data_IF_681574056031
#
_entry.id   IF_681574056031
#
_cell.length_a   1.000
_cell.length_b   1.000
_cell.length_c   1.000
_cell.angle_alpha   90.00
_cell.angle_beta   90.00
_cell.angle_gamma   90.00
#
_symmetry.space_group_name_H-M   'P 1'
#
loop_
_entity.id
_entity.type
_entity.pdbx_description
1 polymer ?
#
# COMPACT_ATOMS: atom_id res chain seq x y z
N UNK A 1 -11.46 45.88 -28.97
CA UNK A 1 -11.73 44.42 -28.79
C UNK A 1 -10.77 44.00 -27.19
N UNK A 2 -11.72 44.16 -26.22
CA UNK A 2 -11.37 43.84 -24.88
C UNK A 2 -12.11 41.94 -24.93
N UNK A 3 -10.18 41.11 -24.93
CA UNK A 3 -10.57 39.67 -24.28
C UNK A 3 -10.78 39.82 -23.07
N UNK A 4 -11.66 39.60 -22.43
CA UNK A 4 -12.66 39.60 -20.84
C UNK A 4 -12.20 38.16 -21.09
N UNK A 5 -10.82 38.25 -20.35
CA UNK A 5 -9.82 37.43 -19.87
C UNK A 5 -10.44 36.94 -18.38
N UNK A 6 -11.24 36.34 -17.84
CA UNK A 6 -11.61 35.95 -16.59
C UNK A 6 -11.00 34.44 -16.68
N UNK A 7 -10.33 34.77 -15.42
CA UNK A 7 -9.29 33.03 -15.33
C UNK A 7 -10.00 32.10 -15.38
N UNK A 8 -9.74 31.33 -16.00
CA UNK A 8 -10.28 29.93 -15.78
C UNK A 8 -10.71 29.51 -14.27
N UNK A 9 -11.84 29.26 -13.78
CA UNK A 9 -12.07 28.89 -12.59
C UNK A 9 -11.46 27.15 -12.15
N UNK A 10 -11.63 27.06 -13.07
CA UNK A 10 -11.30 25.16 -13.21
C UNK A 10 -12.77 24.20 -13.08
N UNK A 11 -13.70 25.52 -13.55
CA UNK A 11 -15.60 24.32 -13.80
C UNK A 11 -15.19 23.75 -14.99
N UNK A 12 -14.33 23.88 -16.06
CA UNK A 12 -14.24 23.85 -17.18
C UNK A 12 -13.53 22.06 -16.97
N UNK A 13 -12.61 21.84 -16.66
CA UNK A 13 -12.36 20.72 -16.14
C UNK A 13 -13.08 19.51 -15.37
N UNK A 14 -14.07 20.36 -14.20
CA UNK A 14 -14.88 19.82 -13.34
C UNK A 14 -16.21 19.26 -14.74
N UNK A 15 -16.41 20.26 -15.11
CA UNK A 15 -17.33 19.16 -15.84
C UNK A 15 -17.38 18.09 -16.66
N UNK A 16 -16.20 18.29 -17.47
CA UNK A 16 -15.23 17.51 -18.18
C UNK A 16 -15.23 15.89 -17.12
N UNK A 17 -14.52 15.89 -16.26
CA UNK A 17 -14.21 14.59 -15.12
C UNK A 17 -16.00 14.10 -14.75
N UNK A 18 -17.08 14.42 -14.69
CA UNK A 18 -18.44 14.23 -14.50
C UNK A 18 -18.95 13.75 -15.61
N UNK A 19 -18.87 14.09 -16.89
CA UNK A 19 -19.08 13.71 -18.46
C UNK A 19 -18.34 12.43 -18.38
N UNK A 20 -17.02 12.25 -17.93
CA UNK A 20 -16.19 11.29 -18.51
C UNK A 20 -16.65 9.75 -17.56
N UNK A 21 -17.37 10.34 -16.90
CA UNK A 21 -18.06 9.30 -15.48
C UNK A 21 -17.93 9.04 -13.96
N UNK A 22 -17.12 10.40 -13.71
CA UNK A 22 -16.36 10.66 -12.44
C UNK A 22 -17.68 10.68 -11.73
N UNK A 23 -17.42 10.55 -10.03
CA UNK A 23 -18.44 10.87 -8.95
C UNK A 23 -17.58 11.94 -8.21
N UNK A 24 -18.25 13.21 -8.65
CA UNK A 24 -17.48 14.37 -8.13
C UNK A 24 -18.00 15.14 -7.25
N UNK A 25 -16.98 15.87 -6.02
CA UNK A 25 -18.08 16.30 -5.36
C UNK A 25 -18.12 17.89 -5.39
N UNK A 26 -18.61 18.44 -3.92
CA UNK A 26 -18.45 19.92 -4.19
C UNK A 26 -17.43 20.99 -4.57
N UNK A 27 -16.91 21.62 -4.84
CA UNK A 27 -15.91 22.82 -4.91
C UNK A 27 -14.53 22.08 -5.08
N UNK A 28 -14.92 20.94 -6.36
CA UNK A 28 -14.27 20.85 -7.14
C UNK A 28 -13.55 21.39 -8.47
N UNK A 29 -11.76 21.70 -8.45
CA UNK A 29 -11.88 22.36 -9.33
C UNK A 29 -10.50 21.59 -10.32
N UNK A 30 -10.65 21.68 -11.88
CA UNK A 30 -9.69 20.88 -12.73
C UNK A 30 -9.18 21.36 -13.57
N UNK A 31 -8.09 21.67 -13.76
CA UNK A 31 -7.04 22.11 -15.27
C UNK A 31 -7.06 21.02 -16.16
N UNK A 32 -7.61 20.33 -16.98
CA UNK A 32 -7.05 19.25 -17.80
C UNK A 32 -6.53 19.61 -18.97
N UNK A 33 -5.38 19.37 -19.22
CA UNK A 33 -5.21 18.93 -21.10
C UNK A 33 -6.39 18.54 -21.59
N UNK A 34 -6.06 18.17 -23.12
CA UNK A 34 -6.79 17.30 -24.24
C UNK A 34 -6.99 15.46 -23.75
N UNK A 35 -5.72 14.96 -22.95
CA UNK A 35 -6.15 13.72 -22.84
C UNK A 35 -6.58 13.00 -20.98
N UNK A 36 -7.75 12.85 -21.51
CA UNK A 36 -7.68 12.52 -20.10
C UNK A 36 -8.73 11.11 -20.27
N UNK A 37 -8.63 10.22 -19.21
CA UNK A 37 -9.20 8.90 -19.14
C UNK A 37 -9.90 8.65 -17.53
N UNK A 38 -10.85 8.31 -17.62
CA UNK A 38 -11.86 7.94 -16.27
C UNK A 38 -12.01 6.78 -16.38
N UNK A 39 -11.92 5.51 -15.52
CA UNK A 39 -12.26 4.17 -15.48
C UNK A 39 -13.28 4.00 -14.42
N UNK A 40 -13.98 2.99 -14.39
CA UNK A 40 -15.54 3.14 -13.52
C UNK A 40 -15.26 3.28 -12.16
N UNK A 41 -16.40 3.42 -11.29
CA UNK A 41 -16.48 3.93 -10.12
C UNK A 41 -15.31 4.78 -9.40
N UNK A 42 -15.02 5.99 -10.35
CA UNK A 42 -14.20 6.88 -9.86
C UNK A 42 -15.00 7.89 -9.20
N UNK A 43 -14.19 8.00 -7.93
CA UNK A 43 -14.31 9.35 -6.69
C UNK A 43 -13.81 10.41 -6.73
N UNK A 44 -14.07 11.72 -6.53
CA UNK A 44 -13.01 12.77 -5.93
C UNK A 44 -14.24 13.37 -4.96
N UNK A 45 -13.14 13.79 -4.29
CA UNK A 45 -14.00 14.19 -3.14
C UNK A 45 -14.09 15.85 -2.95
N UNK A 46 -14.43 16.33 -2.08
CA UNK A 46 -14.86 17.41 -2.23
C UNK A 46 -13.71 18.60 -1.92
N UNK A 47 -13.60 20.17 -2.51
CA UNK A 47 -12.62 20.80 -2.65
C UNK A 47 -11.50 20.22 -3.19
N UNK A 48 -11.27 19.31 -3.37
CA UNK A 48 -9.98 18.60 -4.29
C UNK A 48 -9.51 19.70 -5.70
N UNK A 49 -8.63 19.78 -5.89
CA UNK A 49 -7.97 20.79 -7.47
C UNK A 49 -7.32 19.28 -7.95
N UNK A 50 -7.58 19.84 -9.00
CA UNK A 50 -6.49 18.51 -10.27
C UNK A 50 -5.76 19.15 -11.29
N UNK A 51 -4.51 19.74 -11.77
CA UNK A 51 -3.80 20.18 -12.64
C UNK A 51 -3.17 18.81 -13.32
N UNK A 52 -3.28 18.49 -14.51
CA UNK A 52 -2.30 17.49 -15.41
C UNK A 52 -2.43 17.85 -17.50
N UNK A 53 -1.68 17.99 -17.72
CA UNK A 53 -1.44 17.88 -19.17
C UNK A 53 -2.19 16.51 -19.65
N UNK A 54 -1.82 15.51 -19.05
CA UNK A 54 -2.22 13.93 -19.18
C UNK A 54 -3.12 13.20 -18.05
N UNK A 55 -4.19 13.16 -18.13
CA UNK A 55 -5.00 12.51 -16.66
C UNK A 55 -5.35 11.28 -17.08
N UNK A 56 -4.84 10.49 -15.91
CA UNK A 56 -6.07 8.82 -16.39
C UNK A 56 -5.78 8.41 -14.67
N UNK A 57 -7.37 7.80 -14.70
CA UNK A 57 -7.75 7.51 -13.37
C UNK A 57 -8.53 5.91 -13.82
N UNK A 58 -8.07 4.63 -13.29
CA UNK A 58 -8.21 3.73 -13.23
C UNK A 58 -9.66 3.46 -12.61
N UNK A 59 -10.05 1.97 -12.49
CA UNK A 59 -11.19 1.67 -12.44
C UNK A 59 -10.85 1.80 -10.41
N UNK A 60 -11.80 1.97 -9.94
CA UNK A 60 -12.72 2.99 -8.58
C UNK A 60 -11.06 3.22 -7.43
N UNK A 61 -10.61 4.25 -8.81
CA UNK A 61 -9.64 5.14 -8.09
C UNK A 61 -10.70 5.90 -7.00
N UNK A 62 -9.79 6.21 -5.83
CA UNK A 62 -10.36 7.40 -4.98
C UNK A 62 -9.64 8.52 -4.53
N UNK A 63 -9.79 9.44 -4.87
CA UNK A 63 -9.01 11.06 -4.37
C UNK A 63 -10.25 11.28 -3.54
N UNK A 64 -9.53 11.90 -2.10
CA UNK A 64 -9.91 12.31 -1.28
C UNK A 64 -10.49 13.70 -0.72
N UNK A 65 -11.11 14.01 0.20
CA UNK A 65 -11.62 15.74 0.47
C UNK A 65 -9.88 16.67 0.12
N UNK A 66 -10.07 18.00 -0.06
CA UNK A 66 -9.06 18.65 -0.13
C UNK A 66 -7.57 18.52 -0.87
N UNK A 67 -7.59 17.62 -1.37
CA UNK A 67 -6.40 16.65 -2.06
C UNK A 67 -5.92 18.02 -3.44
N UNK A 68 -4.97 18.32 -3.43
CA UNK A 68 -4.31 19.14 -4.50
C UNK A 68 -2.90 18.41 -5.33
N UNK A 69 -3.31 17.97 -6.42
CA UNK A 69 -2.92 17.03 -7.36
C UNK A 69 -2.49 17.95 -9.00
N UNK A 70 -1.08 18.35 -8.90
CA UNK A 70 -0.54 19.02 -10.19
C UNK A 70 0.36 17.71 -10.57
N UNK A 71 0.06 17.59 -11.47
CA UNK A 71 1.83 17.11 -12.63
C UNK A 71 1.47 17.46 -13.83
N UNK A 72 2.18 17.30 -14.94
CA UNK A 72 2.42 17.29 -16.40
C UNK A 72 1.70 15.67 -16.80
N UNK A 73 1.57 14.59 -16.26
CA UNK A 73 1.34 13.37 -16.37
C UNK A 73 0.70 13.04 -14.86
N UNK A 74 -0.85 13.06 -14.45
CA UNK A 74 -1.29 12.48 -13.52
C UNK A 74 -1.94 10.72 -14.02
N UNK A 75 -0.92 9.70 -13.32
CA UNK A 75 -1.40 8.50 -13.62
C UNK A 75 -1.89 7.61 -12.03
N UNK A 76 -3.36 7.08 -12.13
CA UNK A 76 -3.36 6.55 -10.97
C UNK A 76 -4.00 5.03 -11.58
N UNK A 77 -3.81 3.98 -11.49
CA UNK A 77 -4.15 3.27 -11.89
C UNK A 77 -5.10 2.22 -10.45
N UNK A 78 -5.68 0.92 -11.08
CA UNK A 78 -6.62 0.42 -10.68
C UNK A 78 -6.72 0.24 -9.27
N UNK A 79 -7.89 0.84 -8.12
CA UNK A 79 -8.43 0.48 -7.09
C UNK A 79 -7.19 1.40 -6.09
N UNK A 80 -6.45 2.62 -6.47
CA UNK A 80 -5.38 3.39 -5.98
C UNK A 80 -6.68 4.32 -5.12
N UNK A 81 -6.05 4.77 -3.76
CA UNK A 81 -6.76 5.55 -2.81
C UNK A 81 -5.70 6.86 -2.74
N UNK A 82 -6.49 7.91 -2.63
CA UNK A 82 -5.69 9.22 -1.89
C UNK A 82 -6.63 9.23 -0.35
N UNK A 83 -6.23 9.45 0.58
CA UNK A 83 -7.30 10.12 1.61
C UNK A 83 -6.96 11.66 1.32
N UNK A 84 -7.80 12.12 2.61
CA UNK A 84 -7.61 13.77 3.05
C UNK A 84 -6.83 14.07 2.63
N UNK A 85 -6.30 15.43 2.06
CA UNK A 85 -5.40 16.15 1.89
C UNK A 85 -4.55 16.43 1.24
N UNK A 86 -3.99 15.04 1.07
CA UNK A 86 -2.79 14.84 -0.01
C UNK A 86 -2.36 15.56 -1.41
N UNK A 87 -1.13 16.13 -1.19
CA UNK A 87 -0.62 16.92 -1.93
C UNK A 87 0.74 16.65 -2.71
N UNK A 88 0.55 16.84 -3.92
CA UNK A 88 1.17 16.47 -5.35
C UNK A 88 1.80 17.30 -6.44
N UNK A 89 2.93 17.95 -5.82
CA UNK A 89 3.32 19.01 -6.65
C UNK A 89 4.15 18.26 -7.91
N UNK A 90 4.87 17.74 -8.81
CA UNK A 90 5.69 17.28 -10.16
C UNK A 90 5.58 17.39 -10.93
N UNK A 91 6.67 17.70 -11.65
CA UNK A 91 6.56 18.53 -13.13
C UNK A 91 6.52 17.76 -13.85
N UNK A 92 7.23 16.25 -14.55
CA UNK A 92 6.94 15.76 -15.31
C UNK A 92 5.57 14.40 -15.12
N UNK A 93 5.82 13.61 -14.23
CA UNK A 93 5.20 12.22 -14.28
C UNK A 93 4.90 11.87 -12.30
N UNK A 94 3.67 12.24 -12.13
CA UNK A 94 3.16 11.27 -11.26
C UNK A 94 2.41 9.93 -11.62
N UNK A 95 2.88 9.23 -11.35
CA UNK A 95 2.62 7.51 -11.66
C UNK A 95 2.66 6.58 -10.44
N UNK A 96 1.13 6.51 -9.98
CA UNK A 96 0.35 4.96 -9.12
C UNK A 96 0.71 4.06 -9.77
N UNK A 97 0.61 2.73 -9.66
CA UNK A 97 0.14 1.75 -10.40
C UNK A 97 -0.83 1.27 -9.55
N UNK A 98 -1.52 0.27 -9.65
CA UNK A 98 -3.22 -0.20 -9.53
C UNK A 98 -3.00 -0.69 -7.48
N UNK A 99 -4.16 -0.52 -6.72
CA UNK A 99 -3.69 -0.90 -5.74
C UNK A 99 -2.62 0.23 -4.59
N UNK A 100 -2.44 1.01 -4.91
CA UNK A 100 -1.73 2.30 -4.18
C UNK A 100 -2.80 2.78 -3.24
N UNK A 101 -2.03 3.06 -1.73
CA UNK A 101 -2.59 3.98 -0.82
C UNK A 101 -1.97 5.00 -0.05
N UNK A 102 -2.39 6.47 -0.66
CA UNK A 102 -1.64 7.06 -0.03
C UNK A 102 -2.19 7.58 1.46
N UNK A 103 -2.35 8.06 2.67
CA UNK A 103 -3.01 8.64 3.74
C UNK A 103 -2.49 10.06 3.63
N UNK A 104 -3.88 10.12 4.37
CA UNK A 104 -4.01 11.72 4.49
C UNK A 104 -2.59 12.72 5.21
N UNK A 105 -2.96 13.81 4.51
CA UNK A 105 -1.19 14.80 4.49
C UNK A 105 0.01 14.73 3.99
N UNK A 106 0.14 13.44 3.33
CA UNK A 106 1.31 12.97 2.40
C UNK A 106 1.02 14.28 1.22
N UNK A 107 2.73 14.56 1.67
CA UNK A 107 2.99 15.45 0.45
C UNK A 107 4.28 14.98 -0.69
N UNK A 108 4.29 15.19 -2.09
CA UNK A 108 5.12 14.50 -2.99
C UNK A 108 5.04 15.41 -3.89
N UNK A 109 6.67 16.40 -3.55
CA UNK A 109 7.03 17.69 -4.19
C UNK A 109 8.42 17.35 -5.07
N UNK A 110 8.54 16.33 -6.66
CA UNK A 110 9.87 16.09 -6.95
C UNK A 110 9.58 16.55 -8.55
N UNK A 111 10.73 16.29 -9.43
CA UNK A 111 10.84 16.42 -10.64
C UNK A 111 9.57 14.71 -10.89
N UNK A 112 9.94 13.48 -10.71
CA UNK A 112 8.80 12.71 -11.07
C UNK A 112 9.08 11.63 -9.86
N UNK A 113 7.65 11.27 -9.95
CA UNK A 113 7.46 9.99 -8.99
C UNK A 113 6.80 8.82 -9.68
N UNK A 114 7.05 7.88 -9.95
CA UNK A 114 6.90 6.83 -10.04
C UNK A 114 6.92 5.61 -8.99
N UNK A 115 5.78 4.37 -8.74
CA UNK A 115 5.37 3.76 -8.13
C UNK A 115 4.84 2.68 -9.15
N UNK A 116 4.90 1.13 -8.78
CA UNK A 116 4.69 0.26 -9.17
C UNK A 116 3.37 -0.18 -7.98
N UNK A 117 2.43 -1.29 -8.38
CA UNK A 117 1.73 -1.76 -7.81
C UNK A 117 2.02 -1.68 -6.58
N UNK A 118 0.44 -1.95 -5.61
CA UNK A 118 0.56 -1.43 -4.02
C UNK A 118 1.84 -0.95 -3.48
N UNK A 119 1.56 0.23 -3.86
CA UNK A 119 2.57 1.03 -2.21
C UNK A 119 1.51 1.60 -1.45
N UNK A 120 2.02 1.91 -0.36
CA UNK A 120 1.68 2.60 0.77
C UNK A 120 2.48 3.66 1.14
N UNK A 121 1.74 4.77 1.32
CA UNK A 121 2.58 5.82 1.75
C UNK A 121 1.74 6.22 3.09
N UNK A 122 2.23 5.93 4.16
CA UNK A 122 1.69 6.46 5.50
C UNK A 122 1.64 7.93 5.38
N UNK A 123 0.45 8.02 6.62
CA UNK A 123 0.49 9.45 7.26
C UNK A 123 1.26 10.09 7.05
N UNK A 124 1.20 11.45 6.58
CA UNK A 124 1.94 13.08 6.99
C UNK A 124 3.46 12.69 6.35
N UNK A 125 3.55 11.65 5.33
CA UNK A 125 4.92 11.25 5.23
C UNK A 125 5.08 12.42 3.33
N UNK A 126 6.16 13.13 3.74
CA UNK A 126 6.97 13.94 2.85
C UNK A 126 7.81 13.47 1.82
N UNK A 127 7.91 13.70 0.61
CA UNK A 127 8.66 13.17 -0.70
C UNK A 127 9.05 14.56 -0.84
N UNK A 128 10.77 14.29 -1.65
CA UNK A 128 10.84 15.71 -2.04
C UNK A 128 11.22 17.08 -1.81
N UNK A 129 10.87 16.90 0.09
CA UNK A 129 10.72 18.09 0.88
C UNK A 129 12.71 18.61 0.80
N UNK A 130 12.53 19.96 0.67
CA UNK A 130 14.21 20.73 -0.17
C UNK A 130 14.69 20.11 -1.87
N UNK A 131 15.12 21.30 -2.42
CA UNK A 131 15.98 20.38 -3.55
C UNK A 131 15.36 20.24 -4.53
N UNK A 132 13.88 20.80 -4.33
CA UNK A 132 12.80 20.20 -5.57
C UNK A 132 13.37 20.36 -6.78
N UNK A 133 13.99 21.76 -7.42
CA UNK A 133 13.66 22.10 -8.31
C UNK A 133 14.92 21.30 -9.43
N UNK A 134 15.83 20.64 -8.52
CA UNK A 134 16.83 20.18 -8.85
C UNK A 134 16.20 19.01 -10.33
N UNK A 135 17.01 19.05 -11.86
CA UNK A 135 16.51 18.01 -12.59
C UNK A 135 16.84 16.38 -12.29
N UNK A 136 17.51 16.08 -11.05
CA UNK A 136 18.28 14.75 -11.00
C UNK A 136 16.86 14.25 -9.71
N UNK A 137 16.04 15.19 -9.28
CA UNK A 137 15.19 15.14 -8.07
C UNK A 137 13.75 14.07 -9.12
N UNK A 138 14.59 12.34 -8.71
CA UNK A 138 13.21 11.70 -8.94
C UNK A 138 13.20 10.54 -7.57
N UNK A 139 11.65 10.05 -7.65
CA UNK A 139 11.46 8.88 -6.81
C UNK A 139 10.85 7.84 -7.02
N UNK A 140 11.66 6.21 -7.75
CA UNK A 140 11.05 4.60 -8.11
C UNK A 140 11.13 4.33 -7.58
N UNK A 141 9.87 3.77 -7.15
CA UNK A 141 9.66 2.71 -5.84
C UNK A 141 9.07 1.44 -6.82
N UNK A 142 9.38 0.51 -6.69
CA UNK A 142 9.32 -0.79 -6.88
C UNK A 142 7.81 -1.45 -6.15
N UNK A 143 7.47 -2.67 -6.66
CA UNK A 143 6.19 -3.15 -6.23
C UNK A 143 6.39 -3.57 -4.72
N UNK A 144 4.94 -2.78 -3.73
CA UNK A 144 4.49 -3.30 -2.33
C UNK A 144 5.69 -2.95 -1.40
N UNK A 145 5.61 -1.37 -2.07
CA UNK A 145 6.93 -0.11 -1.22
C UNK A 145 5.95 -0.04 -0.32
N UNK A 146 6.55 -0.07 1.33
CA UNK A 146 5.36 0.28 2.30
C UNK A 146 6.10 1.30 2.99
N UNK A 147 5.92 2.67 3.23
CA UNK A 147 6.56 3.92 3.57
C UNK A 147 5.72 4.26 4.98
N UNK A 148 6.42 3.75 6.12
CA UNK A 148 5.36 4.11 7.55
C UNK A 148 5.29 5.99 7.71
N UNK A 149 4.46 6.11 8.45
CA UNK A 149 3.87 7.39 8.75
C UNK A 149 5.14 8.75 8.76
N UNK A 150 4.43 9.99 8.81
CA UNK A 150 5.71 11.06 9.31
C UNK A 150 7.45 10.80 8.58
N UNK A 151 7.25 9.90 7.51
CA UNK A 151 8.73 9.24 7.33
C UNK A 151 9.06 10.72 5.76
N UNK A 152 10.50 11.15 5.78
CA UNK A 152 10.80 11.79 4.97
C UNK A 152 12.17 11.49 3.99
N UNK A 153 11.46 11.53 2.62
CA UNK A 153 12.19 11.10 1.26
C UNK A 153 12.90 12.37 0.56
N UNK A 154 13.77 13.03 1.04
CA UNK A 154 14.44 14.04 0.39
C UNK A 154 15.03 13.94 -0.91
N UNK A 155 14.53 13.93 -2.01
CA UNK A 155 14.93 13.34 -3.27
C UNK A 155 15.53 15.09 -4.04
N UNK A 156 16.68 15.14 -3.07
CA UNK A 156 17.54 16.04 -4.36
C UNK A 156 17.94 15.22 -5.66
N UNK A 157 18.26 13.84 -5.27
CA UNK A 157 18.76 12.99 -6.42
C UNK A 157 18.08 11.68 -6.12
N UNK A 158 18.40 11.18 -7.15
CA UNK A 158 17.11 9.55 -7.47
C UNK A 158 17.56 8.81 -6.14
N UNK A 159 15.68 8.74 -5.25
CA UNK A 159 15.56 8.09 -4.42
C UNK A 159 15.03 6.42 -5.00
N UNK A 160 15.64 5.45 -5.23
CA UNK A 160 15.39 4.18 -5.80
C UNK A 160 15.18 3.20 -4.70
N UNK A 161 13.51 2.86 -4.64
CA UNK A 161 13.64 1.24 -3.60
C UNK A 161 12.80 0.29 -4.80
N UNK A 162 13.82 -0.18 -4.65
CA UNK A 162 13.23 -1.96 -4.36
C UNK A 162 11.88 -2.39 -4.12
N UNK A 163 11.84 -3.94 -5.22
CA UNK A 163 10.36 -4.15 -4.65
C UNK A 163 9.92 -4.59 -3.44
N UNK A 164 8.85 -4.61 -2.84
CA UNK A 164 8.85 -5.26 -1.07
C UNK A 164 9.93 -4.54 0.01
N UNK A 165 10.40 -3.30 -0.40
CA UNK A 165 11.05 -2.32 0.47
C UNK A 165 9.96 -2.00 1.65
N UNK A 166 10.25 -2.12 2.85
CA UNK A 166 9.50 -1.44 4.07
C UNK A 166 10.06 -0.76 4.86
N UNK A 167 9.42 -0.16 5.74
CA UNK A 167 9.61 1.30 6.89
C UNK A 167 8.86 1.18 7.52
N UNK A 168 9.06 1.07 9.15
CA UNK A 168 8.46 1.69 10.62
C UNK A 168 8.28 3.37 9.95
N UNK A 169 8.19 3.71 11.01
CA UNK A 169 7.23 5.75 10.94
C UNK A 169 8.71 6.08 11.16
N UNK A 170 8.77 7.69 10.54
CA UNK A 170 9.71 8.32 10.87
C UNK A 170 11.10 7.99 9.99
N UNK A 171 11.18 6.80 8.93
CA UNK A 171 12.24 6.71 8.16
C UNK A 171 12.87 8.22 7.69
N UNK A 172 13.59 9.07 7.89
CA UNK A 172 14.27 9.60 6.45
C UNK A 172 15.40 9.19 5.57
N UNK A 173 15.29 9.71 4.11
CA UNK A 173 16.04 9.52 3.88
C UNK A 173 16.76 10.53 3.24
N UNK A 174 17.91 10.92 2.92
CA UNK A 174 18.67 12.21 2.62
C UNK A 174 19.52 11.96 1.30
N UNK A 175 19.44 12.77 0.23
CA UNK A 175 20.15 12.51 -1.14
C UNK A 175 21.11 13.52 -1.28
N UNK A 176 21.13 14.64 -0.35
CA UNK A 176 22.26 15.08 0.04
C UNK A 176 22.67 16.24 1.51
N UNK A 177 23.88 16.66 1.02
CA UNK A 177 24.54 16.92 2.64
C UNK A 177 25.16 18.29 2.72
N UNK A 178 25.32 19.00 3.13
CA UNK A 178 26.20 20.81 3.02
C UNK A 178 25.09 21.43 4.04
N UNK A 179 26.13 22.93 4.16
CA UNK A 179 26.13 23.71 5.38
C UNK A 179 26.26 25.07 4.63
N UNK A 180 25.21 25.84 4.41
CA UNK A 180 24.96 27.51 3.61
C UNK A 180 26.70 28.36 4.14
N UNK A 181 27.14 28.13 5.34
CA UNK A 181 28.35 28.67 6.16
C UNK A 181 29.35 28.21 5.10
N UNK A 182 29.55 26.89 4.66
CA UNK A 182 30.85 26.11 4.75
C UNK A 182 30.66 25.71 2.58
N UNK A 183 31.70 26.74 2.48
CA UNK A 183 31.28 27.49 1.12
C UNK A 183 32.12 26.43 0.36
N UNK A 184 32.23 25.49 -0.48
CA UNK A 184 33.21 24.95 -1.34
C UNK A 184 34.04 25.31 -2.09
N UNK A 185 34.22 26.68 -2.16
CA UNK A 185 35.63 27.34 -2.52
C UNK A 185 36.81 27.61 -1.09
N UNK A 186 36.20 27.48 -0.05
CA UNK A 186 37.09 27.11 1.35
C UNK A 186 37.11 25.77 1.27
N UNK A 187 37.13 24.59 0.68
CA UNK A 187 37.49 23.19 0.54
C UNK A 187 36.14 22.12 1.15
N UNK A 188 34.95 22.87 1.83
CA UNK A 188 33.93 22.07 2.14
C UNK A 188 32.84 21.41 1.52
N UNK A 189 33.31 19.81 1.22
CA UNK A 189 32.64 19.71 0.39
C UNK A 189 30.39 19.40 0.73
N UNK A 190 29.97 19.25 -1.01
CA UNK A 190 28.53 19.54 -0.67
C UNK A 190 28.66 17.97 -0.95
N UNK A 191 27.54 17.38 -0.42
CA UNK A 191 27.24 15.89 -0.74
C UNK A 191 26.07 15.92 -1.45
N UNK A 192 26.14 15.25 -3.03
CA UNK A 192 24.69 15.37 -3.78
C UNK A 192 24.82 14.03 -4.30
N UNK A 193 24.11 12.79 -3.84
CA UNK A 193 24.19 11.30 -4.32
C UNK A 193 22.87 10.80 -4.02
N UNK A 194 22.53 9.44 -5.27
CA UNK A 194 21.33 8.62 -5.35
C UNK A 194 21.08 8.06 -3.83
N UNK A 195 20.28 7.58 -3.47
CA UNK A 195 20.27 6.09 -2.72
C UNK A 195 19.92 5.11 -3.18
N UNK A 196 20.24 3.65 -3.15
CA UNK A 196 19.46 2.90 -3.79
C UNK A 196 19.07 1.76 -2.50
N UNK A 197 17.90 1.46 -2.80
CA UNK A 197 18.05 0.40 -1.48
C UNK A 197 16.82 -0.69 -2.52
N UNK A 198 17.55 -2.12 -2.21
CA UNK A 198 17.15 -3.16 -3.03
C UNK A 198 16.05 -3.87 -2.51
N UNK A 199 15.64 -5.01 -3.02
CA UNK A 199 14.03 -5.43 -2.84
C UNK A 199 14.30 -5.73 -1.42
N UNK A 200 13.10 -6.28 -1.08
CA UNK A 200 13.34 -7.42 0.33
C UNK A 200 13.71 -6.33 1.53
N UNK A 201 14.02 -4.89 1.41
CA UNK A 201 14.90 -4.46 3.19
C UNK A 201 13.87 -3.65 3.94
N UNK A 202 13.89 -4.08 4.82
CA UNK A 202 13.27 -3.60 6.32
C UNK A 202 14.04 -2.48 7.12
N UNK A 203 13.34 -1.14 6.64
CA UNK A 203 14.05 -0.36 7.32
C UNK A 203 13.45 0.21 8.92
N UNK A 204 13.57 -0.74 10.14
CA UNK A 204 13.48 -0.05 11.24
C UNK A 204 12.35 1.25 11.54
N UNK A 205 11.69 1.36 12.55
CA UNK A 205 11.42 2.72 13.10
C UNK A 205 12.79 3.78 13.35
N UNK A 206 12.64 5.11 12.75
CA UNK A 206 13.49 5.69 12.93
C UNK A 206 14.94 5.64 12.11
N UNK A 207 15.17 4.82 11.40
CA UNK A 207 15.97 4.81 10.76
C UNK A 207 16.18 5.82 9.61
N UNK A 208 17.22 6.19 9.21
CA UNK A 208 18.34 7.25 8.43
C UNK A 208 19.44 7.23 7.28
N UNK A 209 19.25 7.15 6.78
CA UNK A 209 19.79 6.56 4.98
C UNK A 209 20.47 7.59 4.04
N UNK A 210 21.79 7.94 4.35
CA UNK A 210 22.68 9.24 4.21
C UNK A 210 22.79 9.05 2.96
N UNK A 211 23.62 10.19 1.62
CA UNK A 211 23.59 10.13 0.73
C UNK A 211 24.57 9.13 0.42
N UNK A 212 24.25 8.64 -1.04
CA UNK A 212 25.43 7.91 -1.47
C UNK A 212 24.93 6.78 -1.09
N UNK A 213 24.01 6.47 -0.68
CA UNK A 213 24.00 4.79 0.43
C UNK A 213 22.89 3.59 -0.55
N UNK A 214 23.98 2.55 -1.09
CA UNK A 214 23.05 1.24 -1.44
C UNK A 214 23.02 0.18 -0.42
N UNK A 215 21.90 0.15 0.12
CA UNK A 215 21.40 -0.78 1.35
C UNK A 215 21.31 -2.45 0.25
N UNK A 216 21.98 -3.95 -0.11
CA UNK A 216 21.47 -4.99 -0.08
C UNK A 216 20.42 -5.16 -0.10
N UNK A 217 19.87 -6.49 -1.25
CA UNK A 217 18.52 -7.04 -0.99
C UNK A 217 18.52 -7.85 0.01
N UNK A 218 16.95 -8.12 1.14
CA UNK A 218 17.28 -8.75 1.92
C UNK A 218 17.61 -8.56 3.08
N UNK A 219 18.02 -7.41 3.18
CA UNK A 219 18.70 -6.81 4.43
C UNK A 219 17.50 -6.41 5.36
N UNK A 220 18.10 -6.18 7.16
CA UNK A 220 17.06 -5.16 7.60
C UNK A 220 18.23 -4.39 8.64
N UNK A 221 17.63 -3.34 8.44
CA UNK A 221 18.24 -2.23 9.04
C UNK A 221 17.31 -1.85 11.14
N UNK A 222 18.22 -2.06 11.62
CA UNK A 222 17.07 -1.89 13.33
C UNK A 222 16.56 -0.14 13.46
N UNK A 223 15.74 -0.32 14.15
CA UNK A 223 15.52 0.99 14.79
C UNK A 223 16.25 1.61 15.58
N UNK A 224 16.01 3.36 14.87
CA UNK A 224 17.33 4.49 15.62
C UNK A 224 18.27 4.07 14.44
N UNK A 225 18.40 3.71 13.67
CA UNK A 225 20.44 3.58 12.72
C UNK A 225 20.64 4.55 12.18
N UNK A 226 21.84 5.14 12.08
CA UNK A 226 22.12 5.96 10.75
C UNK A 226 23.33 5.20 9.87
N UNK A 227 22.37 4.81 8.75
CA UNK A 227 23.24 3.90 7.46
C UNK A 227 24.60 4.96 6.64
N UNK A 228 25.35 4.77 6.99
CA UNK A 228 26.58 6.33 6.30
C UNK A 228 27.00 5.52 5.38
N UNK A 229 27.09 4.40 5.22
CA UNK A 229 27.82 3.71 4.05
C UNK A 229 27.24 2.37 3.63
N UNK A 230 27.42 2.04 2.41
CA UNK A 230 26.95 0.87 2.16
C UNK A 230 26.43 -0.60 2.68
N UNK A 231 25.31 -1.05 2.61
CA UNK A 231 25.19 -2.21 3.78
C UNK A 231 25.05 -3.55 2.70
N UNK A 232 25.83 -4.78 2.44
CA UNK A 232 25.38 -6.14 1.83
C UNK A 232 24.46 -6.73 1.90
N UNK A 233 23.82 -7.41 0.91
CA UNK A 233 22.37 -8.02 1.36
C UNK A 233 22.64 -9.08 2.04
N UNK A 234 21.54 -9.31 2.73
CA UNK A 234 21.10 -10.35 3.49
C UNK A 234 21.71 -10.63 5.21
N UNK A 235 21.81 -9.09 5.70
CA UNK A 235 22.08 -9.04 7.13
C UNK A 235 21.40 -8.09 8.17
N UNK A 236 21.49 -8.12 8.94
CA UNK A 236 20.71 -7.47 10.25
C UNK A 236 22.22 -6.31 10.57
N UNK A 237 21.57 -5.14 10.32
CA UNK A 237 22.48 -3.90 10.83
C UNK A 237 22.42 -2.93 11.43
N UNK A 238 22.63 -2.29 12.20
CA UNK A 238 22.00 -1.55 13.11
C UNK A 238 23.19 -0.18 14.12
N UNK A 239 23.21 0.37 14.86
CA UNK A 239 23.52 1.68 15.53
C UNK A 239 23.74 3.08 14.87
N UNK A 240 24.32 3.61 15.10
CA UNK A 240 25.34 4.92 14.69
C UNK A 240 26.85 5.48 14.87
N UNK A 241 27.18 5.51 13.70
CA UNK A 241 26.89 4.79 12.50
C UNK A 241 26.10 3.05 12.35
N UNK A 242 25.69 2.98 11.35
CA UNK A 242 25.66 1.35 11.19
C UNK A 242 26.08 1.04 11.13
N UNK A 243 26.59 -0.50 11.58
CA UNK A 243 27.41 -1.59 11.01
C UNK A 243 26.69 -3.00 10.93
N UNK A 244 26.77 -3.90 10.14
CA UNK A 244 26.82 -5.40 10.26
C UNK A 244 26.83 -6.00 11.40
N UNK A 245 25.43 -6.21 11.97
CA UNK A 245 25.78 -7.33 13.15
C UNK A 245 25.63 -8.58 13.41
N UNK A 246 24.69 -8.92 12.14
CA UNK A 246 25.44 -10.85 11.61
C UNK A 246 24.30 -11.04 10.30
N UNK A 247 24.69 -11.35 9.59
CA UNK A 247 24.83 -11.99 8.60
C UNK A 247 22.70 -13.07 8.85
N UNK A 248 22.00 -12.64 7.93
CA UNK A 248 21.09 -13.63 7.75
C UNK A 248 20.91 -14.63 7.44
N UNK A 249 20.59 -16.06 7.82
CA UNK A 249 20.51 -16.77 7.76
C UNK A 249 19.06 -17.72 8.06
N UNK A 250 18.00 -17.49 6.95
CA UNK A 250 16.88 -18.22 7.03
C UNK A 250 16.49 -19.42 7.10
N UNK A 251 16.30 -20.38 7.89
CA UNK A 251 16.04 -21.64 8.26
C UNK A 251 14.68 -22.25 7.94
N UNK A 252 14.21 -22.57 6.94
CA UNK A 252 12.64 -22.88 6.85
C UNK A 252 12.25 -23.69 7.74
N UNK A 253 11.48 -23.61 8.42
CA UNK A 253 10.65 -24.80 9.44
C UNK A 253 10.17 -26.16 8.58
N UNK A 254 10.47 -27.28 9.35
CA UNK A 254 9.80 -28.23 8.85
C UNK A 254 8.34 -28.68 8.13
N UNK A 255 7.54 -29.35 7.63
CA UNK A 255 6.39 -29.38 7.41
C UNK A 255 5.63 -29.40 8.62
N UNK A 256 5.65 -29.99 9.33
CA UNK A 256 4.83 -30.30 10.52
C UNK A 256 4.99 -29.18 11.62
N UNK A 257 6.45 -28.42 11.93
CA UNK A 257 6.47 -27.12 12.11
C UNK A 257 5.86 -26.04 11.83
N UNK A 258 5.98 -26.38 10.33
CA UNK A 258 5.09 -25.17 9.35
C UNK A 258 3.32 -25.57 9.76
N UNK A 259 3.00 -26.32 10.04
CA UNK A 259 1.89 -26.98 9.35
C UNK A 259 1.20 -26.29 11.08
N UNK A 260 1.86 -26.68 12.24
CA UNK A 260 1.90 -26.17 13.78
C UNK A 260 1.92 -24.80 13.58
N UNK A 261 2.76 -24.23 13.28
CA UNK A 261 2.82 -22.35 13.00
C UNK A 261 1.80 -21.68 12.47
N UNK A 262 0.90 -22.37 11.38
CA UNK A 262 -0.26 -21.64 10.78
C UNK A 262 -1.47 -21.96 11.19
N UNK A 263 -1.87 -23.19 11.97
CA UNK A 263 -3.25 -23.72 12.52
C UNK A 263 -3.00 -22.85 13.88
N UNK A 264 -1.94 -22.61 14.75
CA UNK A 264 -2.03 -21.41 15.60
C UNK A 264 -2.40 -20.27 15.63
N UNK A 265 -1.92 -19.75 13.91
CA UNK A 265 -2.27 -18.62 13.40
C UNK A 265 -3.73 -18.36 13.20
N UNK A 266 -4.18 -19.54 12.77
CA UNK A 266 -5.74 -19.26 12.85
C UNK A 266 -6.42 -19.23 13.73
N UNK A 267 -6.13 -19.99 14.87
CA UNK A 267 -6.40 -19.64 16.27
C UNK A 267 -6.62 -17.78 16.45
N UNK A 268 -5.66 -17.41 16.39
CA UNK A 268 -5.41 -15.59 16.07
C UNK A 268 -6.38 -15.09 15.59
N UNK A 269 -6.70 -15.79 14.21
CA UNK A 269 -7.35 -15.33 13.39
C UNK A 269 -8.68 -15.26 13.82
N UNK A 270 -8.59 -16.39 14.06
CA UNK A 270 -10.72 -16.28 14.98
C UNK A 270 -10.72 -15.52 16.00
N UNK A 271 -9.79 -15.22 17.08
CA UNK A 271 -10.09 -14.18 17.94
C UNK A 271 -10.13 -12.80 17.22
N UNK A 272 -9.08 -12.72 16.14
CA UNK A 272 -9.83 -11.27 15.20
C UNK A 272 -11.09 -11.22 14.73
N UNK A 273 -11.63 -11.85 14.52
CA UNK A 273 -12.65 -12.26 13.44
C UNK A 273 -13.79 -11.66 15.21
N UNK A 274 -13.96 -12.66 15.97
CA UNK A 274 -14.44 -12.10 17.22
C UNK A 274 -13.99 -10.89 17.46
N UNK A 275 -13.23 -10.46 17.95
CA UNK A 275 -13.32 -9.10 17.72
C UNK A 275 -13.60 -7.77 17.14
N UNK A 276 -13.72 -8.14 15.76
CA UNK A 276 -14.75 -7.63 14.42
C UNK A 276 -16.11 -7.82 14.59
N UNK A 277 -16.52 -8.52 15.91
CA UNK A 277 -18.19 -8.67 15.69
C UNK A 277 -18.73 -10.12 15.02
N UNK A 278 -17.67 -10.50 14.43
CA UNK A 278 -18.15 -11.77 13.75
C UNK A 278 -17.90 -13.43 14.49
N UNK A 279 -19.24 -14.09 14.60
CA UNK A 279 -19.41 -15.41 15.18
C UNK A 279 -18.11 -16.01 14.17
N UNK A 280 -16.97 -17.08 15.15
CA UNK A 280 -16.32 -17.40 14.08
C UNK A 280 -15.67 -18.77 15.00
N UNK A 281 -15.76 -19.98 15.25
CA UNK A 281 -15.04 -21.15 16.09
C UNK A 281 -14.35 -21.93 15.26
N UNK A 282 -13.88 -22.82 16.03
CA UNK A 282 -13.46 -24.11 15.43
C UNK A 282 -14.20 -25.48 15.48
N UNK A 283 -14.21 -26.33 14.37
CA UNK A 283 -15.20 -27.35 14.21
C UNK A 283 -14.31 -28.71 14.93
N UNK A 284 -15.61 -29.50 14.53
CA UNK A 284 -14.69 -30.95 15.39
C UNK A 284 -13.95 -31.49 14.52
N UNK A 285 -14.16 -31.42 12.96
CA UNK A 285 -13.48 -31.17 11.79
C UNK A 285 -11.90 -31.22 11.64
N UNK A 286 -11.77 -29.87 12.44
CA UNK A 286 -10.05 -29.07 12.36
C UNK A 286 -10.73 -28.13 11.96
N UNK A 287 -11.85 -27.49 11.02
CA UNK A 287 -11.93 -26.74 9.99
C UNK A 287 -12.11 -25.25 10.86
N UNK A 288 -12.62 -24.11 10.58
CA UNK A 288 -13.14 -22.41 10.92
C UNK A 288 -14.65 -22.66 10.40
N UNK A 289 -15.52 -22.22 11.20
CA UNK A 289 -16.92 -21.93 10.66
C UNK A 289 -16.66 -20.50 11.22
N UNK A 290 -17.42 -19.18 10.20
CA UNK A 290 -17.54 -18.25 10.41
C UNK A 290 -19.06 -17.99 10.16
N UNK A 291 -19.96 -17.26 10.92
CA UNK A 291 -21.24 -17.31 10.75
C UNK A 291 -22.22 -18.67 9.98
N UNK A 292 -21.90 -19.41 10.01
CA UNK A 292 -22.66 -20.69 9.89
C UNK A 292 -22.61 -20.16 8.15
N UNK A 293 -21.83 -19.49 7.90
CA UNK A 293 -21.98 -19.25 6.25
C UNK A 293 -20.28 -19.06 5.17
N UNK A 294 -19.76 -19.36 6.23
CA UNK A 294 -18.01 -19.51 5.41
C UNK A 294 -17.30 -20.44 5.94
N UNK A 295 -16.52 -21.09 5.63
CA UNK A 295 -15.68 -21.90 5.93
C UNK A 295 -14.40 -22.11 5.22
N UNK A 296 -13.36 -22.27 6.38
CA UNK A 296 -11.85 -22.22 6.40
C UNK A 296 -11.15 -23.84 6.62
N UNK A 297 -10.61 -24.30 5.95
CA UNK A 297 -9.83 -25.82 6.32
C UNK A 297 -8.69 -25.32 6.09
N UNK A 298 -7.72 -25.76 6.84
CA UNK A 298 -6.18 -26.04 6.70
C UNK A 298 -6.02 -27.46 6.51
N UNK A 299 -5.78 -27.57 5.07
CA UNK A 299 -5.32 -29.04 4.37
C UNK A 299 -4.26 -29.63 4.72
N UNK A 300 -3.94 -30.90 4.94
CA UNK A 300 -2.76 -31.92 4.89
C UNK A 300 -2.23 -32.27 3.70
N UNK A 301 -1.24 -33.08 3.75
CA UNK A 301 -0.71 -33.59 2.11
C UNK A 301 -2.15 -34.96 2.13
N UNK A 302 -2.38 -35.64 3.14
CA UNK A 302 -3.70 -36.67 3.23
C UNK A 302 -4.70 -36.46 2.48
N UNK A 303 -4.97 -35.17 2.66
CA UNK A 303 -6.45 -33.99 2.64
C UNK A 303 -7.03 -34.68 0.78
N UNK A 304 -7.22 -35.41 0.52
CA UNK A 304 -8.18 -35.94 -1.10
C UNK A 304 -9.19 -34.93 -1.63
N UNK A 305 -9.52 -34.14 -2.53
CA UNK A 305 -10.24 -34.08 -3.39
C UNK A 305 -11.80 -34.16 -3.24
N UNK A 306 -12.00 -35.93 -2.87
CA UNK A 306 -13.14 -36.04 -2.55
C UNK A 306 -13.31 -35.75 -0.77
N UNK A 307 -12.78 -35.77 -0.24
CA UNK A 307 -12.79 -35.49 1.37
C UNK A 307 -13.32 -33.49 1.09
N UNK A 308 -12.67 -33.13 0.21
CA UNK A 308 -13.18 -31.49 0.14
C UNK A 308 -14.38 -31.06 -0.36
N UNK A 309 -14.88 -31.95 -1.28
CA UNK A 309 -16.36 -32.09 -2.06
C UNK A 309 -17.04 -32.84 -0.36
N UNK A 310 -16.50 -33.71 0.27
CA UNK A 310 -17.65 -33.83 1.27
C UNK A 310 -18.20 -32.62 2.33
N UNK A 311 -16.88 -31.83 2.68
CA UNK A 311 -17.05 -31.09 3.50
C UNK A 311 -17.83 -29.59 2.53
N UNK A 312 -17.73 -29.62 1.54
CA UNK A 312 -18.30 -28.23 0.34
C UNK A 312 -19.57 -28.46 0.17
N UNK A 313 -19.88 -30.04 0.40
CA UNK A 313 -21.92 -30.31 -0.12
C UNK A 313 -22.58 -30.36 1.60
N UNK A 314 -21.64 -29.80 2.65
CA UNK A 314 -22.58 -30.24 3.90
C UNK A 314 -23.28 -29.22 4.13
N UNK A 315 -23.15 -27.51 3.68
CA UNK A 315 -23.96 -26.82 4.00
C UNK A 315 -23.95 -25.53 2.40
N UNK A 316 -25.46 -24.85 2.74
CA UNK A 316 -25.62 -23.68 1.69
C UNK A 316 -24.66 -22.52 2.12
N UNK A 317 -22.85 -22.63 1.94
CA UNK A 317 -21.99 -21.70 2.37
C UNK A 317 -21.46 -20.99 1.07
N UNK A 318 -22.38 -19.84 1.52
CA UNK A 318 -21.20 -18.11 0.37
C UNK A 318 -20.10 -18.44 -0.01
N UNK A 319 -18.80 -18.97 0.57
CA UNK A 319 -17.58 -19.31 0.83
C UNK A 319 -16.78 -20.60 1.03
N UNK A 320 -15.97 -20.95 0.95
CA UNK A 320 -15.35 -22.01 1.28
C UNK A 320 -13.95 -21.91 0.78
N UNK A 321 -13.04 -21.43 1.99
CA UNK A 321 -11.78 -21.43 1.20
C UNK A 321 -10.63 -22.88 1.85
N UNK A 322 -9.75 -23.03 1.48
CA UNK A 322 -8.72 -24.20 1.82
C UNK A 322 -6.98 -23.29 1.83
N UNK A 323 -6.72 -23.44 3.12
CA UNK A 323 -5.07 -23.40 3.25
C UNK A 323 -4.11 -24.81 2.70
N UNK A 324 -3.24 -24.48 2.22
CA UNK A 324 -2.38 -25.93 2.50
C UNK A 324 -1.26 -25.18 2.77
N UNK A 325 -0.27 -25.85 3.24
CA UNK A 325 1.64 -25.03 3.67
C UNK A 325 2.09 -25.40 2.29
N UNK A 326 2.33 -26.59 1.35
CA UNK A 326 2.89 -26.94 0.16
C UNK A 326 1.64 -26.29 -0.83
N UNK A 327 2.29 -26.82 -1.98
CA UNK A 327 1.83 -26.55 -3.35
C UNK A 327 0.81 -28.07 -3.47
N UNK A 328 -1.03 -27.67 -3.47
CA UNK A 328 -1.44 -28.42 -4.02
C UNK A 328 -2.28 -28.58 -5.01
N UNK A 329 -1.21 -28.65 -6.22
CA UNK A 329 -1.85 -28.39 -7.80
C UNK A 329 -3.33 -29.49 -8.21
N UNK A 330 -3.23 -30.80 -7.27
CA UNK A 330 -4.49 -31.65 -7.32
C UNK A 330 -5.28 -30.92 -6.67
N UNK A 331 -5.37 -30.01 -5.91
CA UNK A 331 -6.79 -29.51 -4.74
C UNK A 331 -7.45 -27.76 -6.03
N UNK A 332 -6.35 -27.78 -6.96
CA UNK A 332 -6.75 -26.44 -7.88
C UNK A 332 -7.91 -26.15 -8.48
N UNK A 333 -8.23 -27.49 -9.01
CA UNK A 333 -9.98 -27.59 -10.01
C UNK A 333 -10.81 -27.42 -9.55
N UNK A 334 -10.66 -27.78 -8.27
CA UNK A 334 -11.62 -27.37 -7.00
C UNK A 334 -12.34 -26.18 -6.66
N UNK A 335 -11.09 -25.00 -7.19
CA UNK A 335 -11.64 -23.70 -6.74
C UNK A 335 -12.54 -22.93 -7.36
N UNK A 336 -13.25 -21.67 -7.50
CA UNK A 336 -14.34 -21.49 -8.30
C UNK A 336 -14.07 -19.48 -7.60
N UNK A 337 -15.58 -18.91 -8.21
CA UNK A 337 -15.71 -17.57 -7.49
C UNK A 337 -15.51 -17.27 -6.12
N UNK A 338 -16.50 -18.27 -5.43
CA UNK A 338 -16.42 -17.82 -3.82
C UNK A 338 -15.63 -19.07 -3.31
N UNK A 339 -14.69 -20.19 -3.86
CA UNK A 339 -13.81 -20.78 -3.56
C UNK A 339 -12.52 -20.98 -3.61
N UNK A 340 -11.44 -20.46 -2.85
CA UNK A 340 -10.06 -20.56 -3.06
C UNK A 340 -9.17 -21.49 -1.96
N UNK A 341 -8.04 -21.49 -2.89
CA UNK A 341 -6.87 -22.05 -2.60
C UNK A 341 -5.66 -20.74 -1.95
N UNK A 342 -5.44 -21.48 -1.06
CA UNK A 342 -3.86 -20.29 -0.50
C UNK A 342 -2.74 -21.71 -0.48
N UNK A 343 -1.85 -21.27 -1.13
CA UNK A 343 -0.78 -22.36 -1.37
C UNK A 343 0.32 -21.50 -0.67
N UNK A 344 0.92 -21.71 0.82
CA UNK A 344 1.51 -20.71 1.45
C UNK A 344 3.09 -20.94 1.02
N UNK A 345 3.21 -21.55 1.47
CA UNK A 345 5.01 -21.78 0.30
C UNK A 345 5.56 -21.11 -0.64
N UNK A 346 4.33 -21.30 -1.49
CA UNK A 346 4.68 -20.38 -2.81
C UNK A 346 3.79 -19.15 -2.85
N UNK A 347 3.05 -18.58 -1.92
CA UNK A 347 2.05 -17.40 -1.92
C UNK A 347 1.16 -17.55 -3.04
N UNK A 348 1.06 -18.61 -3.37
CA UNK A 348 -0.39 -18.64 -4.66
C UNK A 348 -1.81 -18.85 -4.01
N UNK A 349 -2.26 -17.59 -5.06
CA UNK A 349 -3.82 -17.85 -4.82
C UNK A 349 -4.50 -18.30 -5.77
N UNK A 350 -5.30 -19.50 -5.58
CA UNK A 350 -6.40 -19.90 -6.69
C UNK A 350 -7.45 -19.38 -6.18
N UNK A 351 -8.36 -19.19 -7.08
CA UNK A 351 -10.13 -19.12 -7.22
C UNK A 351 -10.09 -17.58 -6.74
N UNK A 352 -11.67 -17.07 -5.76
CA UNK A 352 -12.24 -15.90 -5.96
C UNK A 352 -12.37 -15.37 -4.83
N UNK A 353 -11.93 -14.71 -3.80
CA UNK A 353 -12.27 -14.68 -2.41
C UNK A 353 -13.64 -14.02 -2.21
N UNK A 354 -14.27 -14.24 -1.47
CA UNK A 354 -15.52 -13.66 -0.75
C UNK A 354 -14.84 -12.21 0.31
N UNK A 355 -15.49 -12.17 1.44
CA UNK A 355 -15.12 -11.08 2.15
C UNK A 355 -14.27 -11.73 3.32
N UNK A 356 -14.78 -12.89 3.81
CA UNK A 356 -14.41 -13.74 4.85
C UNK A 356 -12.48 -13.99 4.28
N UNK A 357 -12.28 -14.49 2.93
CA UNK A 357 -11.45 -15.03 2.12
C UNK A 357 -10.20 -13.51 1.92
N UNK A 358 -10.87 -12.96 1.93
CA UNK A 358 -9.84 -11.02 1.59
C UNK A 358 -9.53 -11.21 3.11
N UNK A 359 -10.42 -11.26 4.00
CA UNK A 359 -10.01 -10.67 5.67
C UNK A 359 -8.75 -11.48 5.86
N UNK A 360 -9.03 -13.18 5.87
CA UNK A 360 -8.33 -14.06 5.86
C UNK A 360 -6.98 -13.94 5.54
N UNK A 361 -7.32 -13.72 3.87
CA UNK A 361 -5.74 -13.31 3.09
C UNK A 361 -4.49 -11.98 3.77
N UNK A 362 -5.52 -10.73 4.39
CA UNK A 362 -4.96 -9.61 4.56
C UNK A 362 -4.33 -9.81 5.84
N UNK A 363 -5.36 -11.10 6.49
CA UNK A 363 -4.29 -11.55 8.01
C UNK A 363 -3.38 -12.14 7.86
N UNK A 364 -2.94 -13.25 6.87
CA UNK A 364 -2.09 -14.18 6.92
C UNK A 364 -0.90 -12.96 6.39
N UNK A 365 -1.43 -12.04 5.58
CA UNK A 365 -0.19 -11.37 4.59
C UNK A 365 0.61 -10.51 6.25
N UNK A 366 -0.17 -9.65 7.07
CA UNK A 366 0.44 -9.40 8.49
C UNK A 366 1.29 -9.92 8.73
N UNK A 367 0.53 -11.66 8.79
CA UNK A 367 1.85 -12.45 10.15
C UNK A 367 2.47 -13.19 8.78
N UNK A 368 3.02 -12.43 7.58
CA UNK A 368 4.38 -13.06 6.93
C UNK A 368 3.84 -13.88 6.13
N UNK A 369 2.76 -14.40 5.61
CA UNK A 369 1.98 -14.89 4.97
C UNK A 369 1.53 -15.41 3.49
N UNK A 370 2.15 -14.20 2.98
CA UNK A 370 1.58 -13.15 1.53
C UNK A 370 1.25 -14.39 0.43
N UNK A 371 -0.48 -14.49 0.46
CA UNK A 371 -0.86 -14.71 -0.71
C UNK A 371 -1.71 -13.82 -1.73
N UNK A 372 -1.31 -14.19 -2.86
CA UNK A 372 -2.39 -13.54 -3.83
C UNK A 372 -1.60 -12.12 -3.69
N UNK A 373 -0.87 -11.42 -3.83
CA UNK A 373 -0.28 -10.24 -3.54
C UNK A 373 -0.50 -8.77 -4.54
N UNK A 374 -1.09 -9.23 -5.37
CA UNK A 374 -1.94 -8.54 -6.39
C UNK A 374 -2.90 -7.67 -6.21
N UNK A 375 -3.60 -8.54 -4.82
CA UNK A 375 -5.28 -7.90 -4.94
C UNK A 375 -4.60 -6.88 -3.46
N UNK A 376 -5.83 -5.14 -3.29
CA UNK A 376 -5.40 -4.56 -2.06
C UNK A 376 -5.97 -5.13 -1.26
N UNK A 377 -5.93 -4.82 0.04
CA UNK A 377 -6.09 -4.90 1.64
C UNK A 377 -7.30 -4.09 1.36
N UNK A 378 -8.66 -5.88 1.40
CA UNK A 378 -9.62 -5.85 2.20
C UNK A 378 -10.24 -6.63 3.29
N UNK A 379 -9.76 -5.90 4.45
CA UNK A 379 -9.92 -6.87 5.88
C UNK A 379 -11.32 -6.67 6.19
N UNK A 380 -12.14 -6.93 7.09
CA UNK A 380 -13.26 -6.81 7.33
C UNK A 380 -12.94 -5.34 8.51
N UNK A 381 -13.93 -4.76 8.32
CA UNK A 381 -14.01 -3.66 9.73
C UNK A 381 -14.60 -4.07 11.12
N UNK A 382 -13.80 -3.35 12.27
CA UNK A 382 -14.09 -3.66 13.59
C UNK A 382 -15.71 -3.19 13.09
N UNK A 383 -16.37 -3.66 13.88
CA UNK A 383 -17.84 -3.42 14.69
C UNK A 383 -18.26 -2.01 15.23
N UNK A 384 -17.39 -2.00 15.99
CA UNK A 384 -16.87 -0.85 16.96
C UNK A 384 -16.48 0.73 16.42
N UNK A 385 -15.66 0.72 15.36
CA UNK A 385 -15.15 1.45 14.87
C UNK A 385 -16.03 1.99 13.60
N UNK A 386 -16.96 0.84 13.01
CA UNK A 386 -17.55 0.90 11.85
C UNK A 386 -18.79 1.85 12.35
N UNK A 387 -19.80 1.42 13.76
CA UNK A 387 -20.17 2.24 14.54
C UNK A 387 -20.04 3.76 14.62
N UNK A 388 -18.87 3.97 14.89
CA UNK A 388 -18.09 5.44 15.45
C UNK A 388 -17.88 6.07 14.20
N UNK A 389 -17.87 5.75 13.04
CA UNK A 389 -17.59 6.45 11.93
C UNK A 389 -18.73 6.37 11.17
N UNK A 390 -19.89 5.81 11.58
CA UNK A 390 -21.71 6.48 11.05
C UNK A 390 -22.04 7.41 12.09
N UNK A 391 -21.54 7.39 13.23
CA UNK A 391 -22.06 8.53 13.97
C UNK A 391 -21.71 9.76 13.24
N UNK A 392 -20.60 9.88 12.79
CA UNK A 392 -19.71 11.45 12.40
C UNK A 392 -20.91 11.69 10.61
N UNK A 393 -21.24 10.35 10.39
CA UNK A 393 -21.54 10.44 8.93
C UNK A 393 -22.90 10.88 8.68
N UNK A 394 -23.39 10.95 9.90
CA UNK A 394 -25.42 11.31 9.67
C UNK A 394 -25.07 13.09 9.63
N UNK A 395 -25.70 13.30 8.13
CA UNK A 395 -26.29 14.76 8.23
C UNK A 395 -26.92 15.64 9.07
N UNK A 396 -26.24 16.51 10.10
CA UNK A 396 -26.86 17.05 11.23
C UNK A 396 -28.18 17.54 10.16
N UNK A 397 -29.34 17.08 10.28
CA UNK A 397 -31.12 17.78 10.09
C UNK A 397 -30.77 18.94 10.91
N UNK A 398 -30.46 20.21 10.23
CA UNK A 398 -30.81 21.50 11.18
C UNK A 398 -32.44 21.13 10.51
N UNK A 399 -32.96 21.27 11.75
CA UNK A 399 -34.60 21.43 12.00
C UNK A 399 -34.82 22.94 11.85
N UNK A 400 -35.26 23.12 10.90
CA UNK A 400 -35.83 24.59 11.04
C UNK A 400 -37.31 24.44 11.89
N UNK A 401 -37.21 24.69 12.95
CA UNK A 401 -38.88 24.46 13.33
C UNK A 401 -39.08 25.99 14.21
N UNK A 402 -39.96 26.54 13.45
CA UNK A 402 -40.50 28.00 14.09
C UNK A 402 -39.47 29.27 14.41
#
# INVERSE_FOLDING_TARGET
>A
MTIDQTPDDGSAGRRRLIEAGAAVGPGVRAWLGSNVLIGRDVTIGANAVLAADTLTLGDGVTIGDHCDLRAGTLFLGDATELQASVTVLVADAFEVEGGGRIESGTHVTCRSFQADRLLYLGQGTSVGYGGTTASTSHVVLGARVAIGPHSVLNANHPIILGDQVGSGSHLTIWTHGFHFGHRLLDGYPATFAPVRIERNVWLAYHATVLPGVTIGADTIVAAGSVVSRDLPAGVLAGGVPAAVKRTLEPRPPKDEEAHRRVDALLDEWIAELQWKGLGAERTPDGGIDVEGRHRVLLVTEDTCLDAVHAHANAAHRRGFHLLAVDDRPDLRPWTSRSRALFELRSGRLTGGLDEVGHDLRDFLRRNALPCGDQLPFRSLPVEGFARLAALTSKPTTTGNGR
#
